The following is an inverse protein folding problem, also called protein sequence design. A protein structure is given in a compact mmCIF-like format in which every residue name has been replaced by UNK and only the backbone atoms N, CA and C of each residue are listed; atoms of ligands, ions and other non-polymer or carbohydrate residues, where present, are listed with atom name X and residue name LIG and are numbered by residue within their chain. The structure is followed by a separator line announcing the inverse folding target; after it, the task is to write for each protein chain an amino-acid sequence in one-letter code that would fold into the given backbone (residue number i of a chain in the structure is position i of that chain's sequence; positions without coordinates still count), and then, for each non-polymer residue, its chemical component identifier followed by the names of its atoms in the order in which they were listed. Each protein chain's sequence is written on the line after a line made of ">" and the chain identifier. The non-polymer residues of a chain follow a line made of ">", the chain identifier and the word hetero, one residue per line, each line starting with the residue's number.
data_IF_984104942229
#
_entry.id   IF_984104942229
#
_cell.length_a   1.000
_cell.length_b   1.000
_cell.length_c   1.000
_cell.angle_alpha   90.00
_cell.angle_beta   90.00
_cell.angle_gamma   90.00
#
_symmetry.space_group_name_H-M   'P 1'
#
loop_
_entity.id
_entity.type
_entity.pdbx_description
1 polymer ?
#
# COMPACT_ATOMS: atom_id res chain seq x y z
N UNK A 1 -36.56 14.65 -3.36
CA UNK A 1 -35.72 13.45 -3.09
C UNK A 1 -35.68 13.94 -1.96
N UNK A 2 -36.72 12.59 -0.99
CA UNK A 2 -37.11 13.19 0.37
C UNK A 2 -35.88 12.40 1.34
N UNK A 3 -34.72 12.92 2.14
CA UNK A 3 -34.03 12.46 2.48
C UNK A 3 -34.81 12.34 4.25
N UNK A 4 -35.40 11.10 4.31
CA UNK A 4 -35.99 11.18 5.85
C UNK A 4 -35.33 10.39 6.70
N UNK A 5 -35.47 10.83 8.04
CA UNK A 5 -34.60 10.91 8.57
C UNK A 5 -34.72 9.26 9.83
N UNK A 6 -34.03 8.65 9.23
CA UNK A 6 -34.11 7.09 9.90
C UNK A 6 -32.86 7.13 10.73
N UNK A 7 -33.03 7.33 12.57
CA UNK A 7 -31.87 7.15 13.64
C UNK A 7 -32.21 5.61 13.79
N UNK A 8 -31.48 5.32 13.33
CA UNK A 8 -30.85 3.66 13.67
C UNK A 8 -29.61 3.92 14.08
N UNK A 9 -29.24 2.78 15.18
CA UNK A 9 -27.48 2.59 15.65
C UNK A 9 -27.06 2.27 14.61
N UNK A 10 -26.88 2.63 13.48
CA UNK A 10 -26.02 2.43 12.16
C UNK A 10 -26.01 3.88 11.88
N UNK A 11 -27.08 4.89 11.95
CA UNK A 11 -26.66 6.26 11.63
C UNK A 11 -25.92 7.12 11.88
N UNK A 12 -25.33 6.71 12.93
CA UNK A 12 -23.63 7.56 12.94
C UNK A 12 -22.73 6.83 12.36
N UNK A 13 -22.47 6.09 11.48
CA UNK A 13 -21.49 5.22 10.63
C UNK A 13 -22.37 5.34 9.18
N UNK A 14 -23.49 5.33 8.91
CA UNK A 14 -23.77 5.18 7.44
C UNK A 14 -24.59 6.08 7.42
N UNK A 15 -25.35 7.20 6.42
CA UNK A 15 -25.77 7.56 5.35
C UNK A 15 -26.54 6.66 4.87
N UNK A 16 -28.10 6.98 4.55
CA UNK A 16 -29.28 5.85 4.05
C UNK A 16 -29.54 6.84 3.89
N UNK A 17 -29.93 6.43 1.77
CA UNK A 17 -30.78 7.13 0.75
C UNK A 17 -31.54 6.50 0.48
N UNK A 18 -33.12 7.07 0.91
CA UNK A 18 -33.47 5.82 -0.01
C UNK A 18 -34.80 7.00 -1.06
N UNK A 19 -34.49 6.27 -2.25
CA UNK A 19 -35.09 7.28 -3.55
C UNK A 19 -36.91 6.34 -3.66
N UNK A 20 -37.75 6.67 -3.59
CA UNK A 20 -39.17 6.53 -3.75
C UNK A 20 -39.80 6.48 -5.28
N UNK A 21 -39.11 6.76 -6.04
CA UNK A 21 -39.36 6.93 -7.33
C UNK A 21 -39.50 5.35 -7.91
N UNK A 22 -40.65 4.67 -8.47
CA UNK A 22 -41.39 3.65 -9.00
C UNK A 22 -40.09 2.11 -8.68
N UNK A 23 -39.05 1.81 -7.90
CA UNK A 23 -38.70 0.99 -7.41
C UNK A 23 -37.81 1.14 -5.70
N UNK A 24 -38.20 0.68 -4.53
CA UNK A 24 -37.66 0.98 -3.53
C UNK A 24 -36.05 1.34 -4.21
N UNK A 25 -34.87 1.61 -4.47
CA UNK A 25 -33.84 1.70 -4.06
C UNK A 25 -33.17 2.44 -3.27
N UNK A 26 -32.60 1.39 -2.09
CA UNK A 26 -31.48 1.99 -1.22
C UNK A 26 -29.94 2.58 -1.69
N UNK A 27 -29.45 3.43 -1.27
CA UNK A 27 -28.08 3.63 -1.84
C UNK A 27 -27.34 3.90 -0.16
N UNK A 28 -26.79 3.38 -0.15
CA UNK A 28 -25.67 3.45 1.96
C UNK A 28 -24.25 4.07 1.31
N UNK A 29 -23.74 5.72 2.15
CA UNK A 29 -22.81 5.79 1.94
C UNK A 29 -22.06 5.60 3.25
N UNK A 30 -21.36 5.01 3.41
CA UNK A 30 -20.73 5.12 4.94
C UNK A 30 -19.70 6.71 5.32
N UNK A 31 -19.99 6.74 6.28
CA UNK A 31 -20.11 7.98 6.76
C UNK A 31 -18.23 8.13 6.87
N UNK A 32 -17.55 7.28 7.21
CA UNK A 32 -16.02 7.64 6.66
C UNK A 32 -15.35 7.39 5.36
N UNK A 33 -15.99 6.68 4.60
CA UNK A 33 -15.94 7.45 3.57
C UNK A 33 -15.93 8.24 2.90
N UNK A 34 -16.54 9.83 3.37
CA UNK A 34 -16.81 10.79 3.05
C UNK A 34 -15.87 11.55 3.23
N UNK A 35 -14.81 12.51 1.94
CA UNK A 35 -13.62 12.93 1.63
C UNK A 35 -13.96 14.52 2.31
N UNK A 36 -14.62 14.61 1.50
CA UNK A 36 -15.35 16.57 1.56
C UNK A 36 -16.94 16.82 1.41
N UNK A 37 -17.36 17.70 2.38
CA UNK A 37 -18.57 17.89 1.66
C UNK A 37 -18.92 19.51 1.01
N UNK A 38 -19.66 19.68 0.21
CA UNK A 38 -19.18 21.03 -0.76
C UNK A 38 -21.16 21.18 -0.31
N UNK A 39 -21.20 22.42 0.07
CA UNK A 39 -22.69 23.07 -0.19
C UNK A 39 -22.66 23.94 -0.95
N UNK A 40 -23.19 24.20 -2.49
CA UNK A 40 -23.00 25.23 -3.19
C UNK A 40 -24.00 25.78 -3.17
N UNK A 41 -23.69 27.47 -3.49
CA UNK A 41 -24.76 28.47 -4.11
C UNK A 41 -26.67 27.81 -4.38
N UNK A 42 -27.70 28.33 -3.62
CA UNK A 42 -28.82 28.21 -3.77
C UNK A 42 -29.24 28.29 -5.45
N UNK A 43 -29.90 27.28 -5.81
CA UNK A 43 -30.55 27.89 -7.67
C UNK A 43 -31.55 27.59 -6.96
N UNK A 44 -32.30 27.66 -8.69
CA UNK A 44 -34.33 27.45 -9.02
C UNK A 44 -34.64 26.49 -8.94
N UNK A 45 -33.59 25.08 -8.55
CA UNK A 45 -34.14 24.08 -8.50
C UNK A 45 -33.62 23.43 -6.83
N UNK A 46 -33.02 23.94 -6.47
CA UNK A 46 -32.61 24.02 -4.78
C UNK A 46 -31.74 24.34 -4.70
N UNK A 47 -31.14 23.15 -3.44
CA UNK A 47 -29.40 23.51 -2.65
C UNK A 47 -29.16 22.44 -2.93
N UNK A 48 -27.83 22.76 -3.89
CA UNK A 48 -26.59 21.88 -4.56
C UNK A 48 -25.46 21.32 -2.97
N UNK A 49 -25.86 20.13 -3.11
CA UNK A 49 -24.82 19.64 -1.64
C UNK A 49 -24.19 18.08 -2.22
N UNK A 50 -22.78 18.47 -2.27
CA UNK A 50 -21.96 17.41 -3.02
C UNK A 50 -20.95 16.73 -2.25
N UNK A 51 -20.94 15.45 -2.21
CA UNK A 51 -19.77 14.60 -1.16
C UNK A 51 -19.08 14.09 -2.11
N UNK A 52 -17.83 14.14 -1.99
CA UNK A 52 -16.57 13.20 -2.18
C UNK A 52 -16.39 12.30 -1.30
N UNK A 53 -16.16 11.21 -1.81
CA UNK A 53 -15.57 10.18 -1.29
C UNK A 53 -13.89 9.94 -1.42
N UNK A 54 -13.48 8.88 -0.35
CA UNK A 54 -12.46 8.09 -0.42
C UNK A 54 -12.25 7.60 -1.40
N UNK A 55 -12.96 6.53 -1.84
CA UNK A 55 -13.06 5.80 -2.72
C UNK A 55 -13.62 6.27 -4.10
N UNK A 56 -13.39 7.53 -4.46
CA UNK A 56 -13.42 8.38 -5.67
C UNK A 56 -15.09 8.69 -6.29
N UNK A 57 -16.13 7.82 -5.00
CA UNK A 57 -17.57 8.24 -5.48
C UNK A 57 -17.62 9.71 -5.23
N UNK A 58 -18.61 10.06 -6.22
CA UNK A 58 -18.88 11.12 -5.48
C UNK A 58 -20.71 11.88 -5.66
N UNK A 59 -21.42 11.87 -4.98
CA UNK A 59 -22.93 12.08 -4.67
C UNK A 59 -23.19 13.24 -4.87
N UNK A 60 -24.35 13.71 -5.90
CA UNK A 60 -24.66 14.81 -6.24
C UNK A 60 -26.29 14.82 -5.76
N UNK A 61 -26.43 15.63 -5.23
CA UNK A 61 -27.71 16.04 -3.92
C UNK A 61 -28.27 17.02 -4.04
N UNK A 62 -29.40 17.38 -4.77
CA UNK A 62 -30.44 18.82 -4.71
C UNK A 62 -31.25 18.47 -3.58
N UNK A 63 -31.34 19.30 -2.82
CA UNK A 63 -32.47 19.22 -1.63
C UNK A 63 -33.34 21.13 -1.77
N UNK A 64 -34.71 20.55 -2.07
CA UNK A 64 -35.46 21.66 -2.04
C UNK A 64 -35.15 22.61 -0.79
N UNK A 65 -35.24 22.52 0.59
CA UNK A 65 -35.19 23.75 1.60
C UNK A 65 -33.61 24.25 2.02
N UNK A 66 -33.05 25.10 1.65
CA UNK A 66 -31.49 25.61 2.24
C UNK A 66 -31.33 25.73 3.25
N UNK A 67 -32.20 25.46 4.17
CA UNK A 67 -32.44 25.30 5.90
C UNK A 67 -32.07 23.76 6.01
N UNK A 68 -32.64 22.97 5.79
CA UNK A 68 -32.84 22.07 5.40
C UNK A 68 -30.87 21.07 5.20
N UNK A 69 -30.81 21.81 4.07
CA UNK A 69 -29.54 21.67 3.50
C UNK A 69 -28.55 21.81 4.28
N UNK A 70 -28.52 23.17 4.55
CA UNK A 70 -27.16 23.75 5.79
C UNK A 70 -27.38 22.83 7.13
N UNK A 71 -28.69 22.32 7.45
CA UNK A 71 -29.19 20.72 9.00
C UNK A 71 -28.02 19.91 8.39
N UNK A 72 -28.43 19.32 7.64
CA UNK A 72 -27.60 18.10 7.09
C UNK A 72 -26.60 18.55 6.60
N UNK A 73 -25.38 19.24 5.80
CA UNK A 73 -24.33 19.87 5.84
C UNK A 73 -23.55 19.80 7.06
N UNK A 74 -23.61 20.35 7.95
CA UNK A 74 -23.29 20.87 9.34
C UNK A 74 -23.32 19.30 10.17
N UNK A 75 -24.54 18.40 9.91
CA UNK A 75 -24.49 17.25 10.56
C UNK A 75 -23.29 16.46 9.85
N UNK A 76 -22.98 16.38 8.17
CA UNK A 76 -22.20 15.53 7.89
C UNK A 76 -20.96 16.17 8.16
N UNK A 77 -20.69 17.38 7.94
CA UNK A 77 -19.35 17.44 8.42
C UNK A 77 -18.98 17.38 9.87
N UNK A 78 -19.85 17.07 10.96
CA UNK A 78 -19.39 16.57 12.08
C UNK A 78 -19.19 15.30 12.14
N UNK A 79 -19.71 14.41 11.09
CA UNK A 79 -20.04 12.97 11.21
C UNK A 79 -18.95 12.01 10.55
N UNK A 80 -18.56 12.86 9.64
CA UNK A 80 -17.54 12.52 8.16
C UNK A 80 -15.90 12.90 8.74
N UNK A 81 -15.92 13.17 10.05
CA UNK A 81 -14.89 14.16 10.81
C UNK A 81 -14.00 12.30 10.81
N UNK A 82 -12.80 12.15 10.73
CA UNK A 82 -11.90 11.11 11.43
C UNK A 82 -12.15 11.22 12.86
N UNK A 83 -12.03 9.78 12.89
CA UNK A 83 -11.78 9.27 14.46
C UNK A 83 -10.90 9.97 15.49
N UNK A 84 -11.27 10.14 16.52
CA UNK A 84 -9.87 10.88 17.40
C UNK A 84 -9.20 9.59 17.83
N UNK A 85 -10.35 8.79 18.72
CA UNK A 85 -9.19 7.27 19.16
C UNK A 85 -10.06 6.22 18.63
N UNK A 86 -9.09 5.32 18.51
CA UNK A 86 -9.69 3.65 17.72
C UNK A 86 -11.05 3.44 18.04
N UNK A 87 -11.30 3.35 19.20
CA UNK A 87 -12.06 2.93 19.55
C UNK A 87 -13.92 3.92 19.43
N UNK A 88 -13.48 4.87 18.91
CA UNK A 88 -14.25 5.74 18.01
C UNK A 88 -14.78 4.98 16.36
N UNK A 89 -14.24 4.18 15.78
CA UNK A 89 -14.06 3.62 14.47
C UNK A 89 -15.37 2.49 14.55
N UNK A 90 -16.48 2.71 13.61
CA UNK A 90 -17.37 1.46 13.43
C UNK A 90 -17.27 0.36 13.85
N UNK A 91 -15.78 -0.28 13.50
CA UNK A 91 -15.36 -1.92 13.95
C UNK A 91 -15.69 -2.49 15.56
N UNK A 92 -15.43 -1.12 16.22
CA UNK A 92 -15.88 -1.40 17.83
C UNK A 92 -16.77 -1.70 18.11
N UNK A 93 -17.83 -0.71 17.43
CA UNK A 93 -19.48 -0.56 17.84
C UNK A 93 -19.68 -1.46 16.92
N UNK A 94 -19.41 -2.27 15.83
CA UNK A 94 -19.96 -3.24 14.43
C UNK A 94 -20.45 -4.43 15.31
N UNK A 95 -21.56 -4.85 15.69
CA UNK A 95 -22.07 -6.18 15.99
C UNK A 95 -22.87 -6.61 15.09
N UNK A 96 -21.89 -7.86 14.12
CA UNK A 96 -22.91 -8.59 13.21
C UNK A 96 -24.00 -9.77 13.75
N UNK A 97 -23.79 -9.66 14.74
CA UNK A 97 -24.84 -10.95 15.57
C UNK A 97 -24.19 -12.53 15.40
N UNK A 98 -23.27 -12.05 14.94
CA UNK A 98 -22.28 -13.50 15.18
C UNK A 98 -21.69 -14.15 16.99
N UNK A 99 -22.13 -15.30 17.17
CA UNK A 99 -21.26 -15.78 17.99
C UNK A 99 -19.91 -15.63 17.98
N UNK A 100 -19.62 -15.89 19.07
CA UNK A 100 -18.01 -15.24 19.79
C UNK A 100 -16.86 -16.41 19.18
N UNK A 101 -17.68 -17.32 19.35
CA UNK A 101 -16.78 -18.34 18.09
C UNK A 101 -16.60 -18.13 16.30
N UNK A 102 -17.63 -18.05 16.40
CA UNK A 102 -17.70 -17.82 14.64
C UNK A 102 -16.61 -16.41 14.40
N UNK A 103 -16.67 -15.33 15.25
CA UNK A 103 -15.95 -14.21 15.17
C UNK A 103 -14.54 -14.92 15.37
N UNK A 104 -13.51 -15.38 16.50
CA UNK A 104 -13.17 -16.15 16.43
C UNK A 104 -12.38 -17.04 15.50
N UNK A 105 -13.15 -17.40 15.05
CA UNK A 105 -12.77 -18.37 13.44
C UNK A 105 -12.30 -17.59 12.57
N UNK A 106 -13.26 -16.52 12.43
CA UNK A 106 -13.05 -15.25 11.38
C UNK A 106 -11.70 -14.94 10.99
N UNK A 107 -11.07 -14.46 12.25
CA UNK A 107 -9.91 -13.99 12.79
C UNK A 107 -8.33 -14.81 12.15
N UNK A 108 -9.23 -16.54 12.59
CA UNK A 108 -7.83 -17.20 12.36
C UNK A 108 -8.09 -17.97 11.09
N UNK A 109 -9.12 -17.25 10.24
CA UNK A 109 -8.93 -18.20 8.60
C UNK A 109 -7.97 -18.05 8.24
N UNK A 110 -7.38 -16.91 8.43
CA UNK A 110 -5.89 -17.03 7.60
C UNK A 110 -5.03 -16.67 8.56
N UNK A 111 -3.86 -17.63 7.78
CA UNK A 111 -2.73 -17.90 9.02
C UNK A 111 -1.57 -18.11 7.81
N UNK A 112 -0.70 -16.51 7.99
CA UNK A 112 0.15 -16.17 7.31
C UNK A 112 1.23 -17.30 7.63
N UNK A 113 1.25 -18.10 8.50
CA UNK A 113 2.69 -18.73 8.62
C UNK A 113 2.57 -20.05 7.60
N UNK A 114 1.70 -20.02 7.61
CA UNK A 114 1.09 -22.02 6.20
C UNK A 114 1.24 -21.28 5.01
N UNK A 115 1.64 -19.96 4.63
CA UNK A 115 1.93 -19.67 2.90
C UNK A 115 3.27 -19.47 3.16
N UNK A 116 4.22 -19.74 4.23
CA UNK A 116 5.61 -20.05 3.86
C UNK A 116 5.84 -21.42 4.34
N UNK A 117 4.65 -22.08 4.56
CA UNK A 117 4.88 -23.42 4.56
C UNK A 117 4.61 -24.23 3.47
N UNK A 118 3.34 -23.38 2.73
CA UNK A 118 3.21 -23.89 1.07
C UNK A 118 4.48 -23.16 -0.03
N UNK A 119 5.53 -22.50 0.55
CA UNK A 119 6.66 -22.33 -0.04
C UNK A 119 7.83 -23.23 0.32
N UNK A 120 7.48 -24.14 0.96
CA UNK A 120 8.15 -25.34 1.86
C UNK A 120 9.00 -24.67 2.91
N UNK A 121 9.18 -23.45 3.17
CA UNK A 121 9.81 -22.97 4.54
C UNK A 121 9.16 -23.45 5.86
N UNK A 122 10.52 -23.96 6.76
CA UNK A 122 11.29 -23.80 6.87
C UNK A 122 12.26 -24.50 6.23
N UNK A 123 13.48 -24.68 5.54
CA UNK A 123 14.36 -25.76 4.37
C UNK A 123 15.22 -25.80 4.85
N UNK A 124 16.64 -26.25 3.83
CA UNK A 124 17.99 -26.10 4.05
C UNK A 124 18.58 -24.86 4.27
N UNK A 125 17.92 -23.65 3.31
CA UNK A 125 18.65 -22.18 3.50
C UNK A 125 17.74 -21.48 3.64
N UNK A 126 16.76 -21.62 4.30
CA UNK A 126 15.71 -20.73 4.93
C UNK A 126 14.87 -21.11 6.51
N UNK A 127 14.69 -20.01 7.60
CA UNK A 127 14.21 -20.58 8.73
C UNK A 127 13.39 -19.46 9.38
N UNK A 128 11.88 -19.83 9.61
CA UNK A 128 11.40 -18.79 10.67
C UNK A 128 12.28 -18.68 11.60
N UNK A 129 12.10 -17.63 12.49
CA UNK A 129 12.60 -17.39 13.90
C UNK A 129 11.51 -16.33 14.45
N UNK A 130 11.59 -16.37 15.77
CA UNK A 130 10.38 -15.72 16.39
C UNK A 130 11.64 -14.43 17.27
N UNK A 131 12.39 -14.06 16.57
CA UNK A 131 13.34 -13.02 17.20
C UNK A 131 12.82 -11.65 17.31
N UNK A 132 11.30 -11.37 16.76
CA UNK A 132 10.70 -10.06 16.72
C UNK A 132 10.01 -10.76 17.56
N UNK A 133 9.60 -11.77 18.51
CA UNK A 133 8.11 -11.69 19.21
C UNK A 133 7.87 -10.83 20.04
N UNK A 134 8.61 -10.09 20.57
CA UNK A 134 8.55 -9.08 21.41
C UNK A 134 8.83 -7.92 20.96
N UNK A 135 8.79 -7.70 19.44
CA UNK A 135 9.27 -6.32 18.53
C UNK A 135 10.26 -5.62 18.90
N UNK A 136 11.05 -6.52 19.37
CA UNK A 136 12.91 -6.28 19.83
C UNK A 136 13.54 -5.73 18.45
N UNK A 137 13.49 -6.19 17.52
CA UNK A 137 13.97 -6.11 16.35
C UNK A 137 13.32 -5.36 15.50
N UNK A 138 12.41 -5.04 15.18
CA UNK A 138 11.61 -4.13 14.35
C UNK A 138 10.12 -4.11 14.65
N UNK A 139 9.52 -2.83 15.41
CA UNK A 139 8.44 -2.62 15.83
C UNK A 139 7.37 -2.64 14.52
N UNK A 140 7.60 -2.44 13.53
CA UNK A 140 6.88 -2.47 12.11
C UNK A 140 6.48 -3.74 11.30
N UNK A 141 7.29 -4.98 11.82
CA UNK A 141 7.43 -6.20 11.50
C UNK A 141 6.45 -7.34 12.25
N UNK A 142 6.27 -8.68 11.93
CA UNK A 142 5.56 -9.81 12.40
C UNK A 142 6.36 -9.93 13.24
N UNK A 143 5.36 -11.00 14.13
CA UNK A 143 6.15 -11.38 15.35
C UNK A 143 7.08 -12.46 14.95
N UNK A 144 6.99 -13.42 13.85
CA UNK A 144 7.70 -14.43 13.12
C UNK A 144 8.31 -13.80 11.77
N UNK A 145 9.58 -13.61 11.38
CA UNK A 145 10.10 -13.41 10.81
C UNK A 145 10.82 -14.07 9.84
N UNK A 146 11.68 -14.27 8.46
CA UNK A 146 12.17 -15.30 7.89
C UNK A 146 13.77 -15.20 7.34
N UNK A 147 14.65 -15.28 7.36
CA UNK A 147 15.81 -15.22 7.45
C UNK A 147 16.51 -16.23 6.58
N UNK A 148 17.89 -16.08 6.48
CA UNK A 148 18.57 -16.89 5.57
C UNK A 148 19.37 -17.75 7.21
N UNK A 149 19.20 -19.18 6.88
CA UNK A 149 19.47 -20.26 7.82
C UNK A 149 21.23 -20.13 8.01
N UNK A 150 21.93 -19.56 7.62
CA UNK A 150 23.89 -19.55 7.91
C UNK A 150 23.30 -18.39 8.67
N UNK A 151 23.09 -17.56 8.78
CA UNK A 151 23.28 -16.03 9.96
C UNK A 151 22.76 -16.65 11.00
N UNK A 152 23.75 -15.69 11.62
CA UNK A 152 23.34 -15.46 13.81
C UNK A 152 22.40 -14.37 13.62
N UNK A 153 21.85 -14.02 14.63
CA UNK A 153 20.88 -13.60 15.32
C UNK A 153 21.38 -12.49 15.52
N UNK A 154 22.63 -12.06 15.89
CA UNK A 154 23.96 -11.29 16.28
C UNK A 154 23.48 -9.66 15.16
N UNK A 155 24.37 -11.07 13.63
CA UNK A 155 24.14 -10.39 12.41
C UNK A 155 22.91 -9.95 12.29
N UNK A 156 21.66 -10.55 12.26
CA UNK A 156 20.52 -9.87 12.00
C UNK A 156 19.75 -8.31 12.70
N UNK A 157 20.68 -8.41 14.01
CA UNK A 157 20.57 -6.99 15.17
C UNK A 157 21.60 -6.36 14.86
N UNK A 158 22.73 -6.36 14.02
CA UNK A 158 23.11 -5.30 13.61
C UNK A 158 22.85 -4.52 12.41
N UNK A 159 22.61 -5.72 11.38
CA UNK A 159 21.90 -5.19 9.92
C UNK A 159 20.60 -4.55 10.68
N UNK A 160 19.64 -4.84 11.76
CA UNK A 160 18.60 -3.67 11.35
C UNK A 160 18.82 -2.45 12.18
N UNK A 161 19.69 -2.35 13.18
CA UNK A 161 20.29 -1.15 13.23
C UNK A 161 20.64 -0.12 12.03
N UNK A 162 21.05 -0.84 11.09
CA UNK A 162 21.70 -0.48 10.18
C UNK A 162 20.05 0.44 8.55
N UNK A 163 18.76 -0.55 9.17
CA UNK A 163 18.47 -0.73 8.17
C UNK A 163 17.15 0.92 8.70
N UNK A 164 17.07 1.81 7.88
CA UNK A 164 15.52 2.45 8.36
C UNK A 164 14.82 2.16 9.17
N UNK A 165 14.42 2.42 10.05
CA UNK A 165 13.06 1.85 11.02
C UNK A 165 13.36 0.15 11.40
N UNK A 166 14.71 0.03 11.44
CA UNK A 166 14.84 -1.16 11.54
C UNK A 166 14.56 -2.59 10.69
N UNK A 167 13.92 -1.92 9.67
CA UNK A 167 13.26 -2.67 8.93
C UNK A 167 14.12 -3.94 8.14
N UNK A 168 15.06 -4.48 8.86
CA UNK A 168 15.98 -5.74 7.95
C UNK A 168 15.71 -6.64 6.86
N UNK A 169 16.02 -7.02 6.22
CA UNK A 169 16.11 -7.77 5.07
C UNK A 169 15.44 -9.04 5.61
N UNK A 170 14.21 -9.51 4.89
CA UNK A 170 13.74 -10.74 5.26
C UNK A 170 12.90 -10.95 3.79
N UNK A 171 12.36 -12.35 4.05
CA UNK A 171 12.04 -12.83 2.91
C UNK A 171 10.70 -13.08 2.85
N UNK A 172 9.80 -12.52 1.47
CA UNK A 172 8.76 -12.32 1.06
C UNK A 172 8.27 -13.38 -0.11
N UNK A 173 8.74 -14.02 -0.07
CA UNK A 173 8.52 -15.10 -1.43
C UNK A 173 9.81 -15.69 -1.73
N UNK A 174 9.08 -17.38 -2.14
CA UNK A 174 10.06 -17.79 -2.50
C UNK A 174 10.07 -18.84 -3.60
N UNK A 175 10.36 -18.89 -5.00
CA UNK A 175 9.66 -19.25 -5.91
C UNK A 175 10.67 -20.92 -5.87
N UNK A 176 9.63 -22.06 -5.31
CA UNK A 176 10.38 -23.20 -5.12
C UNK A 176 10.91 -23.77 -6.06
N UNK A 177 10.75 -23.90 -7.67
CA UNK A 177 10.84 -24.42 -8.73
C UNK A 177 12.47 -24.46 -9.06
N UNK A 178 13.11 -22.83 -8.30
CA UNK A 178 14.56 -22.68 -8.73
C UNK A 178 15.16 -22.24 -7.13
N UNK A 179 14.68 -21.98 -5.99
CA UNK A 179 14.86 -21.45 -5.41
C UNK A 179 15.40 -20.06 -5.12
N UNK A 180 14.58 -19.09 -6.05
CA UNK A 180 14.98 -17.45 -6.51
C UNK A 180 14.21 -17.28 -5.33
N UNK A 181 14.39 -16.36 -4.47
CA UNK A 181 13.81 -15.85 -3.24
C UNK A 181 13.30 -14.17 -3.67
N UNK A 182 12.29 -13.67 -3.57
CA UNK A 182 12.06 -12.34 -2.68
C UNK A 182 12.27 -11.90 -1.47
N UNK A 183 13.44 -10.81 -0.83
CA UNK A 183 13.48 -10.06 -0.04
C UNK A 183 13.07 -9.03 0.54
N UNK A 184 12.50 -8.72 1.14
CA UNK A 184 12.25 -6.93 1.25
C UNK A 184 13.03 -6.34 2.71
N UNK A 185 13.26 -5.33 2.93
CA UNK A 185 14.21 -4.11 3.57
C UNK A 185 13.18 -3.28 3.59
N UNK A 186 13.87 -1.79 4.58
CA UNK A 186 14.20 -0.50 4.20
C UNK A 186 15.35 -0.16 3.51
N UNK A 187 15.39 0.96 3.40
CA UNK A 187 16.82 1.56 2.62
C UNK A 187 17.87 1.49 4.08
N UNK A 188 19.08 1.28 3.31
CA UNK A 188 19.87 1.07 4.41
C UNK A 188 20.83 2.89 5.01
N UNK A 189 20.99 2.97 5.90
CA UNK A 189 21.60 4.45 6.78
C UNK A 189 23.07 4.52 6.20
N UNK A 190 23.41 4.34 5.22
CA UNK A 190 24.60 4.59 4.88
C UNK A 190 25.53 5.51 4.25
N UNK A 191 24.65 6.80 3.91
CA UNK A 191 24.76 7.95 4.20
C UNK A 191 25.74 8.36 3.25
N UNK A 192 26.97 8.82 3.14
CA UNK A 192 27.96 9.11 2.02
C UNK A 192 29.10 7.70 2.22
N UNK A 193 29.46 6.94 3.15
CA UNK A 193 30.77 6.31 3.68
C UNK A 193 30.58 5.45 4.85
N UNK A 194 29.30 5.45 5.17
CA UNK A 194 28.91 4.47 6.00
C UNK A 194 28.77 2.66 5.88
N UNK A 195 29.33 1.94 6.35
CA UNK A 195 29.08 0.74 6.03
C UNK A 195 28.47 -0.07 7.34
N UNK A 196 28.07 -1.33 7.30
CA UNK A 196 27.41 -2.44 8.07
C UNK A 196 27.87 -3.78 7.81
N UNK A 197 29.35 -4.24 8.79
CA UNK A 197 29.32 -5.67 7.90
C UNK A 197 28.26 -6.67 8.28
N UNK A 198 27.46 -6.32 9.67
CA UNK A 198 26.38 -7.02 9.50
C UNK A 198 25.44 -7.17 8.41
N UNK A 199 25.34 -6.04 8.10
CA UNK A 199 24.43 -5.71 6.98
C UNK A 199 25.15 -6.84 5.02
N UNK A 200 26.38 -6.68 5.02
CA UNK A 200 26.70 -6.86 3.67
C UNK A 200 27.03 -8.39 4.33
N UNK A 201 26.79 -8.85 5.25
CA UNK A 201 26.83 -10.48 5.62
C UNK A 201 25.57 -11.02 5.54
N UNK A 202 24.86 -10.28 5.72
CA UNK A 202 23.28 -10.74 5.68
C UNK A 202 22.68 -10.74 4.59
N UNK A 203 22.99 -10.08 3.25
CA UNK A 203 22.87 -9.71 1.95
C UNK A 203 23.70 -10.61 1.32
N UNK A 204 24.88 -11.14 1.41
CA UNK A 204 25.38 -12.19 1.35
C UNK A 204 25.05 -13.79 1.57
N UNK A 205 24.89 -13.75 2.80
CA UNK A 205 23.21 -15.02 2.76
C UNK A 205 22.29 -15.29 2.25
N UNK A 206 21.75 -14.01 1.93
CA UNK A 206 20.62 -13.78 1.21
C UNK A 206 20.90 -14.59 -0.23
N UNK A 207 22.16 -14.08 -0.82
CA UNK A 207 22.24 -14.38 -2.24
C UNK A 207 23.00 -15.96 -2.05
N UNK A 208 23.47 -16.71 -0.71
CA UNK A 208 23.82 -17.95 -0.82
C UNK A 208 22.59 -18.74 -1.00
N UNK A 209 21.49 -18.36 -0.62
CA UNK A 209 20.12 -19.44 -0.86
C UNK A 209 19.81 -19.89 -1.74
N UNK A 210 20.09 -18.88 -2.70
CA UNK A 210 20.50 -19.42 -4.38
C UNK A 210 21.62 -19.93 -4.62
N UNK A 211 22.20 -21.29 -4.42
CA UNK A 211 23.29 -21.48 -5.20
C UNK A 211 23.63 -21.06 -6.75
N UNK A 212 22.21 -21.17 -7.28
CA UNK A 212 22.20 -21.63 -9.08
C UNK A 212 22.77 -19.82 -9.46
N UNK A 213 22.73 -18.61 -8.61
CA UNK A 213 22.85 -17.55 -9.01
C UNK A 213 24.23 -16.75 -8.27
N UNK A 214 25.06 -16.11 -9.24
CA UNK A 214 26.09 -15.55 -9.13
C UNK A 214 25.97 -14.16 -8.38
N UNK A 215 24.90 -13.68 -8.22
CA UNK A 215 24.62 -12.22 -8.06
C UNK A 215 23.45 -12.57 -7.30
N UNK A 216 22.84 -11.18 -6.49
CA UNK A 216 21.42 -11.09 -5.86
C UNK A 216 21.16 -9.59 -6.72
N UNK A 217 20.40 -9.55 -7.09
CA UNK A 217 19.38 -8.04 -7.15
C UNK A 217 19.06 -7.32 -6.25
N UNK A 218 19.30 -6.00 -6.18
CA UNK A 218 18.56 -4.84 -5.19
C UNK A 218 18.00 -3.74 -5.97
N UNK A 219 16.51 -3.86 -5.78
CA UNK A 219 15.50 -3.44 -6.37
C UNK A 219 15.41 -2.14 -5.37
N UNK A 220 15.35 -1.09 -5.82
CA UNK A 220 15.15 0.51 -5.14
C UNK A 220 14.18 1.04 -5.63
N UNK A 221 12.66 0.82 -5.32
CA UNK A 221 11.50 1.41 -6.37
C UNK A 221 11.74 2.89 -6.06
N UNK A 222 12.94 4.21 -5.75
CA UNK A 222 12.70 4.94 -6.17
C UNK A 222 13.03 5.39 -7.28
N UNK A 223 13.07 6.69 -7.81
CA UNK A 223 13.74 7.28 -9.16
C UNK A 223 15.29 7.30 -9.09
N UNK A 224 15.89 6.92 -10.44
CA UNK A 224 17.41 7.06 -9.96
C UNK A 224 17.78 8.36 -10.32
N UNK A 225 18.52 9.72 -9.74
CA UNK A 225 18.76 10.31 -9.70
C UNK A 225 20.26 10.23 -10.80
N UNK A 226 19.48 10.37 -12.19
CA UNK A 226 20.73 11.17 -13.31
C UNK A 226 21.21 12.55 -13.07
N UNK A 227 22.58 12.26 -12.28
CA UNK A 227 23.16 13.83 -12.49
C UNK A 227 23.59 13.76 -14.13
N UNK A 228 22.29 14.60 -14.75
CA UNK A 228 22.91 15.16 -16.06
C UNK A 228 23.57 16.35 -16.16
N UNK A 229 25.21 15.78 -16.18
CA UNK A 229 25.54 17.31 -16.30
C UNK A 229 25.24 17.95 -17.14
N UNK A 230 24.49 19.08 -17.06
CA UNK A 230 24.06 19.92 -18.22
C UNK A 230 25.52 20.83 -18.84
N UNK A 231 25.72 19.83 -19.94
CA UNK A 231 26.85 20.38 -20.95
C UNK A 231 27.13 20.13 -22.44
N UNK A 232 25.14 20.19 -22.36
CA UNK A 232 24.82 21.16 -23.75
C UNK A 232 23.69 22.30 -23.63
N UNK A 233 23.94 23.27 -24.31
CA UNK A 233 22.76 24.42 -23.95
C UNK A 233 22.07 24.02 -25.21
N UNK A 234 20.64 23.74 -24.77
CA UNK A 234 19.62 23.76 -25.47
C UNK A 234 18.80 24.87 -25.66
N UNK A 235 19.02 25.12 -27.09
CA UNK A 235 18.23 26.47 -27.68
C UNK A 235 17.03 26.01 -27.11
N UNK A 236 15.86 27.25 -26.62
CA UNK A 236 14.77 27.89 -27.08
C UNK A 236 13.27 26.89 -26.62
N UNK A 237 12.78 27.47 -25.27
CA UNK A 237 10.84 27.48 -25.07
C UNK A 237 10.53 26.35 -25.24
N UNK A 238 10.97 25.56 -23.93
CA UNK A 238 10.08 24.48 -22.91
C UNK A 238 11.04 24.39 -22.03
N UNK A 239 11.15 25.40 -21.30
CA UNK A 239 12.18 24.91 -19.94
C UNK A 239 11.89 25.88 -18.85
N UNK A 240 10.22 25.76 -17.87
CA UNK A 240 10.16 26.39 -16.96
C UNK A 240 9.16 25.24 -16.37
N UNK A 241 8.36 25.07 -16.71
CA UNK A 241 7.84 23.20 -16.06
C UNK A 241 8.37 22.11 -15.62
N UNK A 242 8.98 21.59 -16.83
CA UNK A 242 9.77 20.87 -16.74
C UNK A 242 10.89 20.72 -15.90
N UNK A 243 11.69 21.94 -16.08
CA UNK A 243 12.87 21.89 -15.12
C UNK A 243 12.29 21.84 -13.47
N UNK A 244 11.01 22.46 -13.06
CA UNK A 244 10.90 22.68 -11.44
C UNK A 244 10.30 21.01 -11.13
N UNK A 245 9.57 20.84 -12.25
CA UNK A 245 8.89 19.28 -11.56
C UNK A 245 10.17 18.25 -11.91
N UNK A 246 11.16 18.21 -12.14
CA UNK A 246 12.52 17.52 -12.43
C UNK A 246 13.77 17.99 -10.93
N UNK A 247 13.25 19.02 -10.61
CA UNK A 247 14.13 19.53 -9.26
C UNK A 247 13.45 19.12 -8.21
N UNK A 248 11.98 18.46 -8.21
CA UNK A 248 11.40 18.12 -6.76
C UNK A 248 11.88 16.64 -6.65
N UNK A 249 12.00 15.67 -7.79
CA UNK A 249 12.72 14.50 -7.68
C UNK A 249 13.52 14.35 -7.85
N UNK A 250 14.85 15.29 -7.80
CA UNK A 250 16.29 15.18 -7.66
C UNK A 250 16.39 15.31 -5.95
N UNK A 251 15.34 15.95 -5.07
CA UNK A 251 15.61 16.01 -3.85
C UNK A 251 15.56 14.63 -3.12
N UNK A 252 14.74 13.68 -3.31
CA UNK A 252 14.65 12.39 -2.07
C UNK A 252 15.22 11.57 -2.19
N UNK A 253 15.99 10.69 -2.80
CA UNK A 253 17.21 9.77 -2.84
C UNK A 253 18.14 10.59 -2.61
N UNK A 254 18.34 11.83 -3.22
CA UNK A 254 19.84 12.47 -2.26
C UNK A 254 20.12 12.88 -1.25
N UNK A 255 18.79 13.60 -1.02
CA UNK A 255 18.42 14.42 0.34
C UNK A 255 18.40 13.16 1.48
N UNK A 256 18.11 12.00 1.26
CA UNK A 256 17.63 10.98 2.18
C UNK A 256 19.69 10.70 2.24
N UNK A 257 19.91 10.51 0.89
CA UNK A 257 21.25 10.41 1.01
C UNK A 257 21.98 11.53 2.07
N UNK A 258 21.65 13.37 2.19
CA UNK A 258 22.24 14.08 2.81
C UNK A 258 22.11 13.94 4.38
N UNK A 259 21.16 13.28 4.85
CA UNK A 259 20.40 12.80 5.82
C UNK A 259 20.53 12.03 6.61
N UNK A 260 22.12 10.84 6.08
CA UNK A 260 22.20 9.66 6.47
C UNK A 260 21.84 8.40 6.37
N UNK A 261 20.90 8.59 5.06
CA UNK A 261 20.23 7.51 4.50
C UNK A 261 21.15 7.42 3.38
N UNK A 262 20.42 6.43 2.32
CA UNK A 262 21.12 6.28 1.05
C UNK A 262 20.75 4.60 -0.24
N UNK A 263 21.24 4.00 -0.54
CA UNK A 263 21.40 3.00 -0.99
C UNK A 263 22.39 2.13 -0.96
N UNK A 264 22.60 1.01 -1.37
CA UNK A 264 23.90 -0.41 -1.14
C UNK A 264 25.13 0.00 -2.03
N UNK A 265 26.05 0.29 -1.86
CA UNK A 265 27.02 0.94 -2.61
C UNK A 265 27.57 -0.52 -3.79
N UNK A 266 27.20 -0.31 -4.72
CA UNK A 266 28.42 -2.27 -5.33
C UNK A 266 29.74 -2.78 -4.98
N UNK A 267 30.43 -1.23 -5.01
CA UNK A 267 31.70 -1.53 -4.26
C UNK A 267 31.76 -2.20 -2.47
N UNK A 268 31.16 -2.01 -2.07
CA UNK A 268 30.65 -2.36 -0.53
C UNK A 268 29.95 -3.82 -0.64
N UNK A 269 29.41 -3.85 -0.87
CA UNK A 269 28.19 -5.13 -1.24
C UNK A 269 28.49 -6.01 -2.68
N UNK A 270 29.64 -6.72 -2.20
CA UNK A 270 30.22 -7.72 -3.28
C UNK A 270 28.84 -8.46 -4.39
N UNK A 271 29.00 -8.74 -5.27
CA UNK A 271 28.06 -9.48 -5.57
C UNK A 271 26.38 -8.95 -6.01
N UNK A 272 26.48 -7.36 -5.74
CA UNK A 272 25.08 -7.33 -6.13
C UNK A 272 24.72 -6.55 -7.43
N UNK A 273 23.35 -6.46 -8.23
CA UNK A 273 23.36 -5.67 -9.23
C UNK A 273 22.46 -4.96 -8.94
N UNK A 274 22.82 -3.57 -8.78
CA UNK A 274 21.48 -2.48 -8.41
C UNK A 274 20.98 -1.92 -9.16
N UNK A 275 19.46 -1.89 -8.85
CA UNK A 275 18.33 -1.24 -9.81
C UNK A 275 17.49 -0.68 -9.60
N UNK A 276 16.97 0.58 -10.31
CA UNK A 276 16.21 1.48 -9.92
C UNK A 276 15.32 1.56 -10.88
N UNK A 277 13.37 1.49 -10.10
CA UNK A 277 12.43 1.36 -11.29
C UNK A 277 11.53 2.60 -10.77
N UNK A 278 12.10 3.83 -10.29
CA UNK A 278 11.33 5.40 -10.71
C UNK A 278 9.81 5.22 -10.12
N UNK A 279 9.34 4.74 -9.31
CA UNK A 279 8.28 4.87 -8.77
C UNK A 279 8.14 6.06 -7.52
N UNK A 280 7.44 6.95 -7.98
CA UNK A 280 7.56 8.19 -7.36
C UNK A 280 6.52 8.31 -5.19
N UNK A 281 6.98 8.97 -4.78
CA UNK A 281 6.57 9.36 -3.89
C UNK A 281 4.76 9.22 -2.85
N UNK A 282 4.66 9.38 -1.98
CA UNK A 282 3.41 9.29 -1.61
C UNK A 282 2.47 10.60 -1.79
N UNK A 283 3.49 11.74 -1.82
CA UNK A 283 3.01 13.08 -2.02
C UNK A 283 2.67 13.36 -3.66
N UNK A 284 3.23 12.67 -4.17
CA UNK A 284 2.66 12.74 -5.85
C UNK A 284 1.80 11.82 -6.37
N UNK A 285 1.70 10.50 -5.38
CA UNK A 285 0.58 9.60 -5.61
C UNK A 285 -0.78 10.28 -5.14
N UNK A 286 -1.05 12.05 -4.41
CA UNK A 286 -2.12 11.96 -4.00
C UNK A 286 -3.12 12.64 -5.39
N UNK A 287 -2.40 12.79 -6.28
CA UNK A 287 -2.98 13.33 -7.36
C UNK A 287 -4.25 13.23 -8.17
N UNK A 288 -5.48 13.50 -7.44
CA UNK A 288 -6.80 12.79 -7.74
C UNK A 288 -6.90 12.00 -9.47
N UNK A 289 -7.45 11.40 -10.13
CA UNK A 289 -8.38 11.15 -11.34
C UNK A 289 -8.93 12.02 -12.06
N UNK A 290 -8.50 12.49 -12.93
CA UNK A 290 -9.50 13.44 -13.71
C UNK A 290 -10.93 13.19 -13.58
N UNK A 291 -10.98 14.67 -12.77
CA UNK A 291 -13.09 15.16 -12.96
C UNK A 291 -13.75 15.48 -14.31
N UNK A 292 -12.98 15.75 -15.23
CA UNK A 292 -13.60 15.96 -16.46
C UNK A 292 -13.63 14.95 -17.19
N UNK A 293 -15.40 15.20 -17.49
CA UNK A 293 -16.22 14.58 -18.72
C UNK A 293 -16.06 15.43 -19.80
N UNK A 294 -16.71 14.02 -21.18
CA UNK A 294 -16.68 14.50 -22.16
C UNK A 294 -15.39 14.90 -22.93
N UNK A 295 -15.47 15.80 -24.04
CA UNK A 295 -13.88 15.52 -25.18
C UNK A 295 -12.25 15.48 -24.31
N UNK A 296 -12.80 16.50 -23.42
CA UNK A 296 -11.30 16.42 -22.16
C UNK A 296 -10.75 15.25 -21.40
N UNK A 297 -12.12 14.01 -21.18
CA UNK A 297 -11.30 13.66 -20.31
C UNK A 297 -9.92 12.67 -20.74
N UNK A 298 -9.70 12.34 -21.61
CA UNK A 298 -8.45 11.58 -22.14
C UNK A 298 -7.08 12.74 -21.73
N UNK A 299 -7.00 14.03 -22.40
CA UNK A 299 -6.23 14.89 -21.26
C UNK A 299 -6.09 15.44 -19.65
N UNK A 300 -7.56 15.21 -19.11
CA UNK A 300 -7.61 15.37 -17.69
C UNK A 300 -6.61 14.05 -17.37
N UNK A 301 -7.15 12.61 -17.88
CA UNK A 301 -6.20 11.66 -17.34
C UNK A 301 -5.04 11.21 -17.38
N UNK A 302 -4.34 11.78 -18.64
CA UNK A 302 -3.41 11.88 -18.82
C UNK A 302 -2.38 12.99 -17.83
N UNK A 303 -3.06 13.76 -17.49
CA UNK A 303 -2.31 14.82 -16.68
C UNK A 303 -2.80 14.60 -14.99
N UNK A 304 -3.18 13.68 -14.94
CA UNK A 304 -3.60 12.96 -13.89
C UNK A 304 -2.33 12.35 -13.12
N UNK A 305 -1.82 11.95 -14.16
CA UNK A 305 -0.64 10.80 -13.68
C UNK A 305 -0.76 9.36 -13.53
N UNK A 306 -2.04 9.28 -13.28
CA UNK A 306 -2.97 8.07 -12.48
C UNK A 306 -1.95 6.91 -13.30
N UNK A 307 -2.30 6.47 -14.51
CA UNK A 307 -1.79 5.50 -15.57
C UNK A 307 -0.48 5.60 -15.54
N UNK A 308 0.63 6.53 -15.29
CA UNK A 308 1.62 6.52 -15.41
C UNK A 308 2.14 6.16 -13.85
N UNK A 309 1.43 6.05 -13.13
CA UNK A 309 2.06 5.53 -11.92
C UNK A 309 1.61 4.21 -11.52
N UNK A 310 0.28 3.32 -12.31
CA UNK A 310 0.10 2.10 -11.79
C UNK A 310 1.06 1.51 -12.86
N UNK A 311 1.55 1.76 -14.45
CA UNK A 311 2.38 1.40 -14.91
C UNK A 311 3.49 1.11 -14.36
N UNK A 312 4.29 2.05 -13.52
CA UNK A 312 5.41 2.05 -13.24
C UNK A 312 5.38 1.12 -11.72
N UNK A 313 4.43 1.20 -11.33
CA UNK A 313 4.19 -0.42 -9.83
C UNK A 313 4.44 -1.70 -10.93
N UNK A 314 3.70 -1.97 -11.97
CA UNK A 314 3.37 -3.07 -13.11
C UNK A 314 5.00 -3.33 -13.61
N UNK A 315 5.76 -2.70 -13.94
CA UNK A 315 6.59 -2.82 -14.68
C UNK A 315 7.63 -3.36 -13.69
N UNK A 316 7.95 -2.71 -12.24
CA UNK A 316 8.60 -2.80 -11.63
C UNK A 316 8.37 -4.49 -11.14
N UNK A 317 7.08 -4.93 -11.09
CA UNK A 317 6.48 -6.11 -10.56
C UNK A 317 7.03 -7.08 -12.00
N UNK A 318 6.86 -7.11 -13.46
CA UNK A 318 7.23 -8.01 -14.08
C UNK A 318 8.90 -8.09 -14.44
N UNK A 319 9.81 -6.77 -13.75
CA UNK A 319 11.08 -7.22 -13.56
C UNK A 319 11.42 -7.73 -12.80
N UNK A 320 10.83 -7.76 -11.61
CA UNK A 320 11.23 -8.43 -10.02
C UNK A 320 10.59 -10.20 -10.37
N UNK A 321 9.38 -10.60 -11.74
CA UNK A 321 9.40 -11.33 -12.22
C UNK A 321 9.62 -12.34 -12.96
N UNK A 322 10.08 -11.42 -13.46
CA UNK A 322 11.14 -11.91 -15.11
C UNK A 322 12.81 -12.18 -14.06
N UNK A 323 13.59 -11.85 -13.16
CA UNK A 323 14.72 -11.60 -12.41
C UNK A 323 14.36 -13.30 -11.58
N UNK A 324 12.87 -13.33 -10.71
CA UNK A 324 12.82 -14.44 -10.54
C UNK A 324 12.39 -15.61 -11.04
N UNK A 325 11.92 -15.63 -11.88
CA UNK A 325 11.57 -16.70 -13.14
C UNK A 325 12.48 -17.32 -14.15
N UNK A 326 12.45 -16.00 -14.69
CA UNK A 326 13.68 -16.08 -15.94
C UNK A 326 15.09 -16.44 -15.50
N UNK A 327 15.83 -15.69 -14.75
CA UNK A 327 16.97 -15.54 -14.49
C UNK A 327 17.67 -15.91 -13.29
N UNK A 328 16.83 -16.63 -12.68
CA UNK A 328 16.36 -17.72 -11.64
C UNK A 328 17.40 -17.22 -10.67
N UNK A 329 17.18 -15.69 -10.20
CA UNK A 329 18.20 -15.10 -9.13
C UNK A 329 17.36 -14.51 -8.32
N UNK A 330 17.84 -14.22 -6.86
CA UNK A 330 17.39 -13.62 -5.67
C UNK A 330 16.98 -12.04 -5.79
N UNK A 331 16.06 -11.52 -5.50
CA UNK A 331 15.84 -10.37 -5.30
C UNK A 331 15.36 -9.57 -4.05
N UNK A 332 16.54 -8.41 -3.20
CA UNK A 332 16.18 -7.63 -2.52
C UNK A 332 15.84 -6.59 -2.81
N UNK A 333 14.23 -5.94 -2.50
CA UNK A 333 13.06 -4.87 -2.61
C UNK A 333 13.69 -4.50 -1.79
N UNK A 334 13.72 -2.74 -1.79
CA UNK A 334 13.19 -1.62 -0.98
C UNK A 334 12.97 -0.26 -1.50
N UNK A 335 12.49 0.40 -0.87
CA UNK A 335 12.41 1.73 -0.91
C UNK A 335 13.13 2.82 -0.38
N UNK A 336 12.17 3.89 0.40
CA UNK A 336 13.13 4.53 1.56
C UNK A 336 12.74 4.18 3.02
N UNK A 337 11.08 3.06 3.29
CA UNK A 337 11.26 2.79 4.71
C UNK A 337 10.66 1.36 4.49
N UNK A 338 10.29 0.85 3.14
CA UNK A 338 9.78 -0.50 2.70
C UNK A 338 8.69 -1.01 3.36
N UNK A 339 7.25 0.14 3.42
CA UNK A 339 6.26 -0.44 3.23
C UNK A 339 5.13 0.21 2.40
N UNK A 340 5.16 1.13 1.69
CA UNK A 340 4.52 1.46 0.50
C UNK A 340 5.16 0.62 -0.47
N UNK A 341 5.56 1.60 -1.87
CA UNK A 341 6.28 1.06 -2.40
C UNK A 341 6.50 -0.25 -3.05
N UNK A 342 7.58 -1.27 -1.85
CA UNK A 342 7.93 -2.24 -1.34
C UNK A 342 6.89 -3.14 -1.35
N UNK A 343 5.20 -3.10 -0.81
CA UNK A 343 4.38 -3.83 -0.51
C UNK A 343 3.51 -3.87 -1.80
N UNK A 344 3.51 -3.03 -2.91
CA UNK A 344 3.23 -3.00 -3.96
C UNK A 344 3.87 -3.87 -4.62
N UNK A 345 5.13 -3.67 -5.53
CA UNK A 345 6.24 -4.28 -6.29
C UNK A 345 6.12 -5.82 -5.29
N UNK A 346 6.42 -6.31 -4.43
CA UNK A 346 6.46 -7.31 -3.64
C UNK A 346 5.52 -8.39 -4.11
N UNK A 347 4.00 -7.93 -4.04
CA UNK A 347 2.81 -8.26 -4.10
C UNK A 347 2.35 -8.68 -5.50
N UNK A 348 2.41 -7.53 -6.71
CA UNK A 348 2.70 -7.14 -7.77
C UNK A 348 3.14 -8.66 -7.93
N UNK A 349 4.98 -8.72 -8.06
CA UNK A 349 5.58 -9.85 -8.90
C UNK A 349 4.99 -11.02 -7.91
N UNK A 350 4.67 -11.53 -6.86
CA UNK A 350 4.04 -12.85 -6.41
C UNK A 350 3.29 -13.26 -6.98
N UNK A 351 1.68 -12.17 -7.15
CA UNK A 351 0.95 -12.29 -8.44
C UNK A 351 1.13 -13.17 -9.90
N UNK A 352 2.09 -12.20 -9.92
CA UNK A 352 2.19 -12.77 -11.36
C UNK A 352 3.34 -13.82 -11.56
N UNK A 353 4.04 -14.66 -10.72
CA UNK A 353 4.38 -15.71 -10.32
C UNK A 353 4.12 -16.92 -9.82
N UNK A 354 2.65 -16.91 -9.27
CA UNK A 354 2.28 -17.67 -8.35
C UNK A 354 0.69 -17.61 -8.27
N UNK A 355 0.78 -18.66 -8.99
CA UNK A 355 -1.38 -18.83 -9.40
C UNK A 355 -1.98 -19.05 -7.87
N UNK A 356 -1.10 -19.65 -6.77
CA UNK A 356 -2.34 -19.48 -5.50
C UNK A 356 -2.73 -18.24 -5.11
N UNK A 357 -1.63 -17.17 -5.34
CA UNK A 357 -2.51 -15.70 -4.83
C UNK A 357 -3.43 -15.21 -5.72
N UNK A 358 -3.99 -15.91 -6.92
CA UNK A 358 -5.15 -15.51 -7.46
C UNK A 358 -6.51 -16.30 -7.51
N UNK A 359 -6.40 -16.94 -6.02
CA UNK A 359 -7.48 -17.29 -5.84
C UNK A 359 -7.92 -16.53 -4.40
N UNK A 360 -9.55 -16.65 -4.18
CA UNK A 360 -9.83 -15.80 -3.01
C UNK A 360 -9.21 -15.66 -1.67
N UNK A 361 -8.75 -16.73 -1.19
CA UNK A 361 -8.24 -17.41 -0.63
C UNK A 361 -6.72 -16.94 -0.14
N UNK A 362 -5.67 -17.19 -1.55
CA UNK A 362 -4.23 -16.48 -1.62
C UNK A 362 -4.01 -15.19 -2.01
N UNK A 363 -5.51 -14.01 -2.60
CA UNK A 363 -5.44 -12.68 -2.25
C UNK A 363 -5.38 -12.40 -0.89
N UNK A 364 -6.03 -13.06 -0.11
CA UNK A 364 -6.88 -12.76 1.75
C UNK A 364 -5.04 -12.94 2.31
N UNK A 365 -4.47 -13.81 2.19
CA UNK A 365 -3.49 -14.26 2.64
C UNK A 365 -2.13 -13.10 2.32
N UNK A 366 -2.51 -12.99 0.93
CA UNK A 366 -1.08 -11.69 0.30
C UNK A 366 -1.14 -10.65 1.08
N UNK A 367 -2.49 -10.53 1.25
CA UNK A 367 -2.85 -8.83 1.93
C UNK A 367 -2.59 -9.31 3.38
N UNK A 368 -2.92 -10.22 3.81
CA UNK A 368 -2.19 -9.99 5.53
C UNK A 368 -0.80 -10.11 5.90
N UNK A 369 -0.33 -11.16 4.78
CA UNK A 369 1.66 -11.03 4.89
C UNK A 369 2.06 -10.05 4.12
N UNK A 370 1.56 -9.40 3.27
CA UNK A 370 2.29 -8.10 2.56
C UNK A 370 2.05 -6.72 2.76
N UNK A 371 0.89 -6.88 3.29
CA UNK A 371 0.55 -5.12 3.97
C UNK A 371 0.13 -5.23 5.22
N UNK A 372 -0.68 -6.00 5.86
CA UNK A 372 -0.69 -5.96 7.36
C UNK A 372 -0.01 -6.52 8.20
N UNK A 373 0.44 -7.55 7.86
CA UNK A 373 1.56 -7.77 9.03
C UNK A 373 2.92 -7.11 8.95
N UNK A 374 3.38 -6.95 7.43
CA UNK A 374 4.60 -5.90 7.44
C UNK A 374 4.42 -4.43 7.32
N UNK A 375 3.37 -3.93 7.92
CA UNK A 375 3.73 -2.82 8.45
C UNK A 375 3.03 -1.93 7.43
N UNK A 376 2.45 -2.05 6.60
CA UNK A 376 1.57 -0.73 6.01
C UNK A 376 1.17 0.20 6.70
N UNK A 377 0.53 1.41 6.40
CA UNK A 377 0.49 2.27 8.05
C UNK A 377 -1.32 2.69 7.30
N UNK A 378 -1.87 1.75 6.91
CA UNK A 378 -3.08 1.70 6.76
C UNK A 378 -3.86 2.81 7.45
N UNK A 379 -3.95 3.33 8.64
CA UNK A 379 -4.89 4.31 9.43
C UNK A 379 -4.37 5.58 9.12
N UNK A 380 -2.72 5.98 8.77
CA UNK A 380 -2.28 6.95 8.02
C UNK A 380 -2.62 7.20 6.90
N UNK A 381 -2.55 6.15 5.66
CA UNK A 381 -2.56 6.17 4.35
C UNK A 381 -3.73 6.33 3.72
N UNK A 382 -5.41 5.77 4.72
CA UNK A 382 -6.19 6.04 4.64
C UNK A 382 -7.06 6.93 5.19
N UNK A 383 -6.69 7.74 6.54
CA UNK A 383 -7.15 8.90 6.96
C UNK A 383 -8.38 8.28 8.17
N UNK A 384 -8.21 7.12 8.44
CA UNK A 384 -8.81 6.71 9.71
C UNK A 384 -8.89 7.58 11.07
N UNK A 385 -8.11 7.63 11.01
CA UNK A 385 -7.86 8.68 12.25
C UNK A 385 -7.63 10.57 12.07
N UNK A 386 -7.88 11.15 13.12
CA UNK A 386 -7.11 12.09 13.06
C UNK A 386 -5.71 12.51 12.95
N UNK A 387 -4.90 12.80 11.92
CA UNK A 387 -4.04 12.77 11.92
C UNK A 387 -3.14 13.66 10.74
N UNK A 388 -1.93 13.52 10.48
CA UNK A 388 -1.19 14.58 9.62
C UNK A 388 -1.97 14.02 8.26
N UNK A 389 -2.44 15.12 7.27
CA UNK A 389 -3.40 15.02 5.89
C UNK A 389 -1.90 15.15 5.28
N UNK A 390 -0.66 15.61 5.52
CA UNK A 390 0.50 15.10 4.38
C UNK A 390 1.05 13.52 4.56
N UNK A 391 0.06 12.63 5.34
CA UNK A 391 0.40 11.24 5.41
C UNK A 391 -0.57 10.41 4.25
N UNK A 392 -1.60 11.02 4.26
CA UNK A 392 -2.52 9.90 3.25
C UNK A 392 -2.24 10.08 2.12
N UNK A 393 -2.71 8.39 1.48
CA UNK A 393 -2.02 8.20 -0.20
C UNK A 393 -2.88 7.10 -0.17
N UNK A 394 -3.46 7.07 -1.77
CA UNK A 394 -3.95 6.18 -1.96
C UNK A 394 -3.28 4.92 -2.75
N UNK A 395 -2.42 4.30 -1.83
CA UNK A 395 -0.81 3.62 -2.24
C UNK A 395 -1.81 1.92 -2.16
N UNK A 396 -2.57 1.21 -1.34
CA UNK A 396 -3.32 0.52 -1.58
C UNK A 396 -4.12 0.41 -2.19
N UNK A 397 -5.27 1.52 -3.11
CA UNK A 397 -5.97 1.42 -4.28
C UNK A 397 -5.24 1.55 -5.59
N UNK A 398 -4.04 1.76 -5.33
CA UNK A 398 -2.95 1.36 -7.02
C UNK A 398 -2.38 -0.24 -6.84
N UNK A 399 -2.77 -0.50 -5.46
CA UNK A 399 -2.02 -2.06 -5.76
C UNK A 399 -3.72 -2.67 -6.30
N UNK A 400 -4.91 -2.27 -5.81
CA UNK A 400 -6.15 -3.14 -6.18
C UNK A 400 -5.87 -2.80 -7.75
N UNK A 401 -5.95 -1.42 -8.30
CA UNK A 401 -6.08 -1.13 -9.51
C UNK A 401 -5.01 -2.10 -10.02
N UNK A 402 -3.67 -2.11 -9.78
CA UNK A 402 -2.82 -3.32 -10.55
C UNK A 402 -3.00 -4.64 -10.54
N UNK A 403 -3.99 -5.10 -9.83
CA UNK A 403 -4.58 -6.45 -10.08
C UNK A 403 -6.06 -6.60 -10.82
N UNK A 404 -6.70 -5.63 -10.91
CA UNK A 404 -7.60 -5.31 -12.24
C UNK A 404 -7.12 -5.48 -13.55
N UNK A 405 -6.03 -4.33 -13.52
CA UNK A 405 -5.21 -4.00 -15.02
C UNK A 405 -4.91 -6.04 -15.40
N UNK A 406 -4.30 -6.39 -14.27
CA UNK A 406 -4.24 -8.04 -14.60
C UNK A 406 -5.16 -8.77 -15.31
N UNK A 407 -6.32 -8.71 -14.52
CA UNK A 407 -7.88 -8.92 -14.61
C UNK A 407 -7.99 -8.73 -16.15
N UNK A 408 -8.05 -7.79 -16.38
CA UNK A 408 -8.89 -7.38 -18.09
C UNK A 408 -7.90 -7.81 -18.69
N UNK A 409 -6.44 -8.01 -18.35
CA UNK A 409 -5.18 -8.36 -19.80
C UNK A 409 -5.33 -10.23 -19.50
N UNK A 410 -6.07 -10.99 -18.86
CA UNK A 410 -6.06 -12.40 -17.79
C UNK A 410 -7.12 -12.40 -17.54
N UNK A 411 -8.53 -12.55 -18.57
CA UNK A 411 -9.62 -12.62 -17.64
C UNK A 411 -10.17 -13.51 -17.20
N UNK A 412 -9.60 -15.38 -17.46
CA UNK A 412 -9.44 -16.75 -16.91
C UNK A 412 -8.40 -17.17 -15.68
N UNK A 413 -7.92 -15.98 -15.47
CA UNK A 413 -6.52 -16.24 -14.64
C UNK A 413 -6.75 -16.34 -13.22
N UNK A 414 -7.60 -15.74 -12.75
CA UNK A 414 -8.10 -15.34 -11.44
C UNK A 414 -9.79 -15.69 -11.09
N UNK A 415 -9.71 -16.20 -9.81
CA UNK A 415 -10.89 -16.74 -9.23
C UNK A 415 -11.75 -16.08 -8.64
N UNK A 416 -11.75 -14.93 -8.41
CA UNK A 416 -12.78 -14.05 -8.15
C UNK A 416 -12.67 -12.57 -9.74
N UNK A 417 -13.75 -11.93 -9.27
CA UNK A 417 -14.13 -11.10 -10.22
C UNK A 417 -14.07 -9.32 -9.52
N UNK A 418 -14.09 -7.97 -10.45
CA UNK A 418 -14.09 -7.45 -9.83
C UNK A 418 -14.88 -6.43 -8.47
N UNK A 419 -16.25 -6.75 -8.49
CA UNK A 419 -16.97 -7.26 -6.96
C UNK A 419 -15.87 -7.37 -6.50
N UNK A 420 -15.49 -8.57 -6.30
CA UNK A 420 -14.50 -9.06 -4.93
C UNK A 420 -13.48 -7.72 -4.81
N UNK A 421 -13.03 -7.10 -5.72
CA UNK A 421 -11.48 -5.80 -5.45
C UNK A 421 -12.35 -4.42 -4.63
N UNK A 422 -13.39 -4.22 -5.64
CA UNK A 422 -14.42 -3.15 -4.64
C UNK A 422 -14.97 -3.13 -3.73
N UNK A 423 -15.30 -4.60 -3.16
CA UNK A 423 -15.70 -4.54 -2.08
C UNK A 423 -14.48 -4.80 -1.18
N UNK A 424 -13.33 -5.22 -1.34
CA UNK A 424 -12.35 -5.10 -0.39
C UNK A 424 -11.74 -3.29 -0.30
N UNK A 425 -12.03 -2.64 -1.08
CA UNK A 425 -11.31 -1.45 -1.33
C UNK A 425 -12.91 -0.29 -0.67
N UNK A 426 -13.76 -0.71 -0.71
CA UNK A 426 -14.95 -0.12 0.27
C UNK A 426 -14.99 -0.51 1.57
N UNK A 427 -14.27 -1.61 2.29
CA UNK A 427 -14.50 -1.90 3.50
C UNK A 427 -12.73 -1.54 4.36
N UNK A 428 -11.76 -1.16 3.05
CA UNK A 428 -10.43 -0.38 3.89
C UNK A 428 -10.91 0.74 4.37
N UNK A 429 -11.73 1.45 3.62
CA UNK A 429 -11.85 2.85 4.36
C UNK A 429 -13.20 2.56 5.30
N UNK A 430 -14.13 1.28 5.05
CA UNK A 430 -14.94 1.40 5.73
C UNK A 430 -15.36 1.47 7.21
N UNK A 431 -13.77 1.46 8.07
CA UNK A 431 -13.74 1.14 9.20
C UNK A 431 -14.58 0.03 9.88
N UNK A 432 -15.45 -0.81 8.87
CA UNK A 432 -16.42 -1.70 9.79
C UNK A 432 -15.64 -2.61 10.20
N UNK A 433 -14.82 -3.41 9.97
CA UNK A 433 -13.84 -4.55 10.10
C UNK A 433 -12.29 -4.17 10.64
N UNK A 434 -11.77 -4.59 11.63
CA UNK A 434 -10.55 -4.66 12.30
C UNK A 434 -9.41 -4.47 11.36
N UNK A 435 -9.59 -5.35 10.34
CA UNK A 435 -8.45 -6.19 9.53
C UNK A 435 -7.49 -4.85 9.04
N UNK A 436 -7.95 -3.73 8.65
CA UNK A 436 -7.00 -2.25 8.01
C UNK A 436 -6.61 -1.75 8.86
N UNK A 437 -7.32 -1.47 10.23
CA UNK A 437 -7.56 -0.75 11.49
C UNK A 437 -5.75 -0.44 12.04
N UNK A 438 -5.21 0.22 12.03
CA UNK A 438 -3.54 0.56 12.79
C UNK A 438 -2.42 0.87 11.33
N UNK A 439 -1.48 0.90 12.16
CA UNK A 439 -0.30 1.13 11.20
C UNK A 439 0.82 0.10 10.68
N UNK A 440 0.82 -1.28 12.34
CA UNK A 440 1.65 -2.15 11.83
C UNK A 440 1.28 -3.41 13.02
N UNK A 441 1.51 -4.76 13.06
CA UNK A 441 0.69 -5.83 13.56
C UNK A 441 0.85 -5.40 15.07
N UNK A 442 2.10 -4.79 15.56
CA UNK A 442 2.17 -4.33 16.89
C UNK A 442 0.80 -3.30 17.31
N UNK A 443 0.19 -2.44 16.43
CA UNK A 443 -0.63 -1.44 16.77
C UNK A 443 -1.94 -2.13 17.24
N UNK A 444 -1.81 -3.36 16.10
CA UNK A 444 -3.27 -4.40 15.97
C UNK A 444 -3.41 -4.89 17.56
N UNK A 445 -2.02 -5.30 17.99
CA UNK A 445 -2.01 -6.35 18.97
C UNK A 445 -2.55 -5.30 20.34
N UNK A 446 -1.92 -4.07 20.35
CA UNK A 446 -2.19 -3.40 21.31
C UNK A 446 -3.69 -2.26 21.66
N UNK A 447 -4.21 -2.56 20.42
CA UNK A 447 -5.96 -2.28 20.31
C UNK A 447 -7.56 -3.71 20.15
N UNK A 448 -6.42 -5.07 20.78
CA UNK A 448 -7.15 -6.60 21.23
C UNK A 448 -7.49 -6.51 22.70
#
# INVERSE_FOLDING_TARGET
>A
MIMEHFISNKAKYQLLIILTSNLIEQEEIALHHIATVEKLPVTSLGCPLILRCKNFRVAHFVLESDIVCHEVYISLLKLSQPGKLPEDLYAFSYNPKFSKDMRESGWKLIDQTSDFGRMGIPNRYWTITDANRNYEICSTYPLEIVIPKSVTLGTVVGSSKFRSKERVPVLSYLYKENNAAICRCSQPLSGFYTRCIDDELLLEAIRQTNPGSQFLYVVDTRPKVSIIEIDKPCSFIICSICSLMFSILQLNALANRAAGKGYENEDNYANIRFRFMSIENIHVMRSKPAETLGSEFLSGLESSGWLRHIKAIMDAGIFIAKAVKVEKTNVLVHCSDGWDRTAQVCSVASILLDPFYRTFKGLMILIEKEWISMGHKFSQRCGHLDGDSKEVSPIFTQFLDCIWQLMEQFPCAFEFNENFLLEIHDHVFSCQFGNFLGNCQKDRDDLR
#
